data_IF_637509705575
#
_entry.id   IF_637509705575
#
_cell.length_a   1.000
_cell.length_b   1.000
_cell.length_c   1.000
_cell.angle_alpha   90.00
_cell.angle_beta   90.00
_cell.angle_gamma   90.00
#
_symmetry.space_group_name_H-M   'P 1'
#
loop_
_entity.id
_entity.type
_entity.pdbx_description
1 polymer ?
#
# COMPACT_ATOMS: atom_id res chain seq x y z
N UNK A 1 -49.75 -31.74 -32.39
CA UNK A 1 -50.09 -31.54 -31.02
C UNK A 1 -50.25 -32.51 -30.37
N UNK A 2 -49.00 -32.53 -29.38
CA UNK A 2 -49.07 -33.46 -27.88
C UNK A 2 -48.30 -32.35 -27.25
N UNK A 3 -48.69 -32.05 -26.04
CA UNK A 3 -47.47 -31.01 -25.42
C UNK A 3 -46.84 -32.25 -24.35
N UNK A 4 -45.10 -31.58 -24.39
CA UNK A 4 -44.57 -32.36 -23.37
C UNK A 4 -44.55 -31.48 -22.03
N UNK A 5 -45.08 -31.90 -21.20
CA UNK A 5 -44.81 -31.57 -19.22
C UNK A 5 -43.42 -32.02 -19.53
N UNK A 6 -42.60 -31.23 -18.62
CA UNK A 6 -41.01 -31.76 -18.17
C UNK A 6 -40.60 -29.63 -18.01
N UNK A 7 -41.17 -29.55 -16.64
CA UNK A 7 -40.63 -28.74 -15.54
C UNK A 7 -39.26 -29.37 -15.11
N UNK A 8 -38.37 -28.43 -15.64
CA UNK A 8 -37.17 -29.08 -15.18
C UNK A 8 -36.84 -28.74 -13.79
N UNK A 9 -36.74 -29.19 -12.66
CA UNK A 9 -36.41 -28.93 -11.60
C UNK A 9 -35.33 -28.07 -11.47
N UNK A 10 -34.80 -27.19 -10.88
CA UNK A 10 -33.87 -26.05 -10.41
C UNK A 10 -33.17 -26.86 -9.33
N UNK A 11 -31.58 -26.98 -9.18
CA UNK A 11 -30.95 -27.78 -8.57
C UNK A 11 -30.71 -26.60 -7.60
N UNK A 12 -31.29 -27.71 -6.12
CA UNK A 12 -30.93 -26.65 -4.89
C UNK A 12 -29.36 -26.69 -4.96
N UNK A 13 -28.81 -25.63 -3.75
CA UNK A 13 -27.71 -25.15 -3.36
C UNK A 13 -27.45 -25.88 -2.43
N UNK A 14 -25.93 -26.05 -2.43
CA UNK A 14 -25.18 -27.49 -1.46
C UNK A 14 -25.52 -26.40 -0.07
N UNK A 15 -26.15 -26.77 0.68
CA UNK A 15 -26.29 -26.68 2.29
C UNK A 15 -25.37 -25.81 3.12
N UNK A 16 -25.51 -24.67 3.42
CA UNK A 16 -24.75 -24.16 4.14
C UNK A 16 -24.35 -25.16 5.29
N UNK A 17 -23.02 -25.76 5.28
CA UNK A 17 -22.56 -26.49 6.96
C UNK A 17 -22.59 -25.86 7.92
N UNK A 18 -22.64 -25.74 8.80
CA UNK A 18 -22.03 -24.75 10.39
C UNK A 18 -20.13 -25.19 9.94
N UNK A 19 -19.90 -23.80 9.72
CA UNK A 19 -18.38 -23.36 10.15
C UNK A 19 -17.78 -23.77 11.38
N UNK A 20 -17.50 -25.05 11.26
CA UNK A 20 -16.77 -25.26 12.61
C UNK A 20 -15.83 -24.31 13.10
N UNK A 21 -16.37 -23.74 13.85
CA UNK A 21 -15.25 -22.76 14.80
C UNK A 21 -14.16 -23.87 15.20
N UNK A 22 -12.87 -24.00 15.05
CA UNK A 22 -11.88 -24.41 15.36
C UNK A 22 -11.36 -23.71 16.45
N UNK A 23 -11.16 -23.81 17.76
CA UNK A 23 -10.99 -23.41 19.23
C UNK A 23 -9.61 -23.58 18.80
N UNK A 24 -9.08 -22.46 18.64
CA UNK A 24 -7.56 -22.13 18.59
C UNK A 24 -7.25 -21.62 19.54
N UNK A 25 -6.97 -22.13 21.02
CA UNK A 25 -6.46 -22.07 21.51
C UNK A 25 -4.56 -21.58 21.76
N UNK A 26 -5.12 -19.96 21.66
CA UNK A 26 -2.99 -19.36 21.80
C UNK A 26 -3.32 -19.45 23.23
N UNK A 27 -2.11 -20.48 23.95
CA UNK A 27 -1.57 -20.30 24.89
C UNK A 27 -0.66 -18.94 25.29
N UNK A 28 -1.10 -18.04 25.48
CA UNK A 28 -0.70 -16.55 25.69
C UNK A 28 -1.36 -15.68 25.91
N UNK A 29 -2.99 -15.95 26.10
CA UNK A 29 -3.98 -14.69 26.81
C UNK A 29 -4.43 -13.42 27.86
N UNK A 30 -3.22 -13.28 28.15
CA UNK A 30 -2.77 -12.65 29.18
C UNK A 30 -1.93 -11.31 28.99
N UNK A 31 -0.74 -11.05 27.97
CA UNK A 31 0.02 -10.18 27.41
C UNK A 31 -0.14 -9.09 26.87
N UNK A 32 -1.77 -9.21 26.24
CA UNK A 32 -1.74 -8.78 24.58
C UNK A 32 -2.96 -7.44 24.91
N UNK A 33 -3.68 -7.48 26.57
CA UNK A 33 -4.97 -6.72 26.59
C UNK A 33 -4.43 -5.21 26.91
N UNK A 34 -3.14 -4.49 27.65
CA UNK A 34 -2.60 -3.96 27.79
C UNK A 34 -1.75 -2.49 27.14
N UNK A 35 -1.38 -3.20 25.65
CA UNK A 35 -0.34 -2.59 25.01
C UNK A 35 -1.56 -1.89 23.49
N UNK A 36 -1.15 -0.93 23.08
CA UNK A 36 -2.06 -0.59 21.64
C UNK A 36 -1.41 -1.78 20.86
N UNK A 37 -2.12 -1.72 19.56
CA UNK A 37 -1.83 -2.62 18.64
C UNK A 37 -0.65 -1.96 17.69
N UNK A 38 -0.10 -2.95 17.18
CA UNK A 38 1.55 -1.93 16.25
C UNK A 38 0.76 -0.88 15.32
N UNK A 39 -0.50 -1.37 14.77
CA UNK A 39 -0.56 -0.16 14.32
C UNK A 39 -1.22 1.17 14.64
N UNK A 40 -1.77 1.16 15.68
CA UNK A 40 -1.68 2.50 16.56
C UNK A 40 -0.37 3.27 16.68
N UNK A 41 0.76 2.69 16.77
CA UNK A 41 2.05 2.64 17.20
C UNK A 41 2.38 3.63 16.15
N UNK A 42 2.18 2.88 14.48
CA UNK A 42 2.81 3.24 12.73
C UNK A 42 1.48 4.25 12.74
N UNK A 43 0.21 4.52 12.69
CA UNK A 43 -0.47 5.40 12.42
C UNK A 43 0.14 6.58 13.56
N UNK A 44 0.34 6.65 14.72
CA UNK A 44 1.19 8.02 15.35
C UNK A 44 2.40 8.19 15.02
N UNK A 45 3.45 7.24 14.37
CA UNK A 45 4.69 7.46 13.18
C UNK A 45 4.52 8.37 11.81
N UNK A 46 3.41 7.71 11.21
CA UNK A 46 2.81 8.29 9.80
C UNK A 46 2.32 9.49 10.25
N UNK A 47 0.90 10.09 11.19
CA UNK A 47 0.95 11.57 11.47
C UNK A 47 2.02 12.26 12.15
N UNK A 48 3.07 12.42 12.62
CA UNK A 48 4.04 12.86 13.14
C UNK A 48 5.19 13.66 12.08
N UNK A 49 5.30 12.15 11.28
CA UNK A 49 6.18 12.19 10.00
C UNK A 49 6.30 12.86 8.89
N UNK A 50 4.16 12.69 8.84
CA UNK A 50 3.88 13.44 7.78
C UNK A 50 3.94 14.78 8.13
N UNK A 51 3.31 15.30 9.38
CA UNK A 51 3.69 16.52 9.39
C UNK A 51 4.87 17.18 9.77
N UNK A 52 6.25 16.81 10.05
CA UNK A 52 7.60 17.18 10.47
C UNK A 52 8.56 17.08 8.70
N UNK A 53 7.71 16.32 7.60
CA UNK A 53 7.92 16.45 6.11
C UNK A 53 7.02 17.72 5.39
N UNK A 54 5.99 17.85 5.93
CA UNK A 54 4.98 19.02 5.61
C UNK A 54 6.05 20.61 6.04
N UNK A 55 6.15 20.31 7.34
CA UNK A 55 7.13 22.07 8.10
C UNK A 55 8.53 22.08 7.65
N UNK A 56 8.64 20.94 7.23
CA UNK A 56 10.16 20.78 6.22
C UNK A 56 10.96 20.77 7.53
N UNK A 57 10.85 19.97 8.76
CA UNK A 57 11.54 20.21 10.00
C UNK A 57 12.70 19.40 9.87
N UNK A 58 14.03 19.97 10.06
CA UNK A 58 15.08 19.01 9.65
C UNK A 58 15.30 18.03 10.65
N UNK A 59 14.74 18.08 11.91
CA UNK A 59 15.08 16.37 12.87
C UNK A 59 13.74 16.19 13.30
N UNK A 60 13.60 14.90 12.89
CA UNK A 60 12.36 14.53 13.90
C UNK A 60 12.40 14.27 14.91
N UNK A 61 10.75 14.29 15.24
CA UNK A 61 11.20 14.97 17.31
C UNK A 61 11.11 13.79 18.25
N UNK A 62 11.45 13.73 19.13
CA UNK A 62 11.65 12.67 20.27
C UNK A 62 10.54 11.87 19.85
N UNK A 63 9.47 12.18 19.84
CA UNK A 63 8.56 11.37 20.48
C UNK A 63 8.36 10.37 19.19
N UNK A 64 8.10 10.95 17.75
CA UNK A 64 8.38 10.32 16.29
C UNK A 64 9.57 9.09 16.75
N UNK A 65 10.88 9.60 17.25
CA UNK A 65 11.77 8.45 17.35
C UNK A 65 11.55 7.92 18.60
N UNK A 66 10.86 8.23 18.86
CA UNK A 66 10.59 6.99 20.24
C UNK A 66 9.26 6.22 19.95
N UNK A 67 8.45 6.29 19.39
CA UNK A 67 7.39 5.40 18.40
C UNK A 67 8.13 4.64 17.78
N UNK A 68 8.76 4.88 16.36
CA UNK A 68 9.89 4.26 16.00
C UNK A 68 10.50 3.29 16.60
N UNK A 69 10.76 3.68 17.43
CA UNK A 69 11.77 2.81 18.05
C UNK A 69 11.16 1.34 19.08
N UNK A 70 9.55 1.67 19.29
CA UNK A 70 9.09 1.04 20.26
C UNK A 70 8.06 0.40 19.11
N UNK A 71 7.83 0.68 17.69
CA UNK A 71 7.32 -0.36 16.52
C UNK A 71 8.66 -1.14 16.11
N UNK A 72 9.87 -0.89 16.39
CA UNK A 72 11.03 -1.31 15.42
C UNK A 72 11.42 -2.72 16.70
N UNK A 73 11.24 -2.74 17.73
CA UNK A 73 11.58 -3.71 18.70
C UNK A 73 9.84 -4.15 18.83
N UNK A 74 8.49 -4.08 18.14
CA UNK A 74 7.75 -5.43 18.31
C UNK A 74 8.61 -6.56 18.02
N UNK A 75 7.82 -7.79 18.00
CA UNK A 75 8.23 -9.12 17.46
C UNK A 75 8.07 -9.22 15.93
N UNK A 76 6.96 -8.52 15.82
CA UNK A 76 6.70 -8.61 14.09
C UNK A 76 7.32 -7.62 13.34
N UNK A 77 8.05 -6.78 13.66
CA UNK A 77 9.20 -5.90 13.09
C UNK A 77 10.61 -6.05 13.35
N UNK A 78 11.02 -6.43 14.46
CA UNK A 78 12.40 -6.52 14.43
C UNK A 78 13.27 -7.54 13.73
N UNK A 79 12.27 -8.58 12.65
CA UNK A 79 13.36 -8.87 11.52
C UNK A 79 13.54 -8.31 10.46
N UNK A 80 12.92 -7.18 10.09
CA UNK A 80 12.75 -5.98 9.40
C UNK A 80 12.38 -5.03 9.49
N UNK A 81 13.49 -4.89 10.91
CA UNK A 81 13.92 -3.25 11.46
C UNK A 81 14.46 -2.63 11.02
N UNK A 82 15.47 -2.66 10.14
CA UNK A 82 16.36 -1.92 9.19
C UNK A 82 16.04 -1.09 8.15
N UNK A 83 14.86 -2.16 7.58
CA UNK A 83 14.12 -1.98 6.41
C UNK A 83 12.74 -1.07 6.08
N UNK A 84 12.45 -1.14 7.39
CA UNK A 84 11.03 -0.79 8.21
C UNK A 84 11.57 0.64 8.93
N UNK A 85 12.42 0.70 8.64
CA UNK A 85 13.57 2.48 9.58
C UNK A 85 13.47 3.49 8.02
N UNK A 86 14.36 2.64 7.41
CA UNK A 86 15.14 3.33 6.34
C UNK A 86 13.90 3.87 5.49
N UNK A 87 12.92 2.92 5.20
CA UNK A 87 11.85 3.56 4.05
C UNK A 87 10.48 4.32 5.06
N UNK A 88 10.53 4.27 6.21
CA UNK A 88 9.97 5.25 7.02
C UNK A 88 10.74 6.85 7.30
N UNK A 89 11.71 6.92 7.05
CA UNK A 89 12.67 8.07 7.18
C UNK A 89 12.43 8.71 5.89
N UNK A 90 12.02 8.22 4.72
CA UNK A 90 12.87 8.24 3.76
C UNK A 90 11.21 8.92 3.15
N UNK A 91 12.02 10.55 2.37
CA UNK A 91 10.85 11.64 2.13
C UNK A 91 9.48 11.27 1.79
N UNK A 92 10.10 9.96 0.59
CA UNK A 92 9.28 9.61 -0.44
C UNK A 92 7.93 8.81 -0.49
N UNK A 93 8.35 7.83 0.81
CA UNK A 93 7.72 6.84 1.14
C UNK A 93 6.40 6.99 1.20
N UNK A 94 5.21 6.35 0.58
CA UNK A 94 3.83 6.41 0.80
C UNK A 94 3.32 6.28 2.20
N UNK A 95 3.53 7.21 3.01
CA UNK A 95 2.88 7.05 4.55
C UNK A 95 1.69 7.13 4.47
N UNK A 96 0.57 7.82 3.77
CA UNK A 96 -0.65 7.97 3.66
C UNK A 96 -1.24 6.93 2.68
N UNK A 97 -0.54 6.23 1.87
CA UNK A 97 -0.82 5.15 1.51
C UNK A 97 -1.15 3.55 2.06
N UNK A 98 0.04 3.83 3.16
CA UNK A 98 0.37 2.55 3.97
C UNK A 98 -1.10 2.55 5.21
N UNK A 99 -1.52 4.21 5.59
CA UNK A 99 -2.76 4.49 6.30
C UNK A 99 -4.03 4.16 5.78
N UNK A 100 -4.30 3.94 4.60
CA UNK A 100 -5.49 3.73 3.77
C UNK A 100 -5.39 3.22 3.22
N UNK A 101 -4.80 1.49 3.24
CA UNK A 101 -4.99 0.74 3.09
C UNK A 101 -4.73 -0.55 3.74
N UNK A 102 -3.09 -0.67 4.68
CA UNK A 102 -2.82 -1.51 5.10
C UNK A 102 -3.40 -1.90 6.44
N UNK A 103 -3.62 -0.31 6.71
CA UNK A 103 -4.25 -0.03 8.06
C UNK A 103 -5.60 0.43 8.22
N UNK A 104 -6.06 0.90 6.83
CA UNK A 104 -7.19 1.15 7.11
C UNK A 104 -8.63 0.02 7.10
N UNK A 105 -9.57 -0.09 8.30
CA UNK A 105 -10.49 -1.21 7.80
C UNK A 105 -11.17 -1.38 6.27
N UNK A 106 -11.76 -2.03 6.29
CA UNK A 106 -12.46 -2.26 4.72
C UNK A 106 -13.73 -2.55 5.15
N UNK A 107 -14.26 -1.34 4.40
CA UNK A 107 -15.64 -0.93 4.54
C UNK A 107 -16.54 -1.47 3.16
N UNK A 108 -17.29 -1.97 3.46
CA UNK A 108 -18.30 -2.17 2.17
C UNK A 108 -18.03 -3.05 1.30
N UNK A 109 -16.87 -3.52 0.96
CA UNK A 109 -17.37 -5.33 0.71
C UNK A 109 -18.42 -5.79 1.25
N UNK A 110 -18.38 -7.33 0.58
CA UNK A 110 -19.86 -8.40 1.31
C UNK A 110 -19.39 -8.68 2.54
N UNK A 111 -18.02 -8.13 3.13
CA UNK A 111 -17.25 -8.53 4.41
C UNK A 111 -16.83 -7.34 5.32
N UNK A 112 -17.03 -6.52 6.09
CA UNK A 112 -16.25 -5.59 7.00
C UNK A 112 -14.51 -6.30 7.97
N UNK A 113 -13.32 -5.73 7.08
CA UNK A 113 -12.44 -6.55 7.65
C UNK A 113 -11.92 -5.34 8.67
N UNK A 114 -12.30 -5.43 10.10
CA UNK A 114 -11.70 -5.13 11.22
C UNK A 114 -9.93 -5.27 11.43
N UNK A 115 -9.10 -4.47 10.86
CA UNK A 115 -7.77 -4.34 10.65
C UNK A 115 -6.89 -4.78 12.32
N UNK A 116 -7.47 -4.27 13.46
CA UNK A 116 -7.24 -4.64 14.87
C UNK A 116 -7.58 -5.92 15.04
N UNK A 117 -7.65 -7.09 14.58
CA UNK A 117 -7.90 -8.39 15.22
C UNK A 117 -6.40 -9.45 15.28
N UNK A 118 -6.46 -9.66 16.15
CA UNK A 118 -4.88 -10.17 16.81
C UNK A 118 -4.63 -11.23 15.28
N UNK A 119 -5.42 -11.91 14.90
CA UNK A 119 -4.96 -13.07 13.95
C UNK A 119 -4.66 -12.66 12.89
N UNK A 120 -4.93 -11.68 12.18
CA UNK A 120 -4.16 -11.11 11.02
C UNK A 120 -3.13 -10.12 11.26
N UNK A 121 -2.26 -9.50 12.33
CA UNK A 121 -1.62 -8.90 12.63
C UNK A 121 -0.37 -9.25 12.49
N UNK A 122 -0.07 -10.05 12.34
CA UNK A 122 1.68 -10.57 11.39
C UNK A 122 1.20 -10.75 10.10
N UNK A 123 0.13 -10.72 9.31
CA UNK A 123 0.14 -10.70 8.13
C UNK A 123 0.68 -9.32 7.38
N UNK A 124 -0.33 -8.36 8.40
CA UNK A 124 -0.45 -7.21 8.29
C UNK A 124 0.59 -6.51 8.12
N UNK A 125 1.61 -6.92 9.35
CA UNK A 125 3.28 -6.21 9.15
C UNK A 125 4.05 -6.72 8.51
N UNK A 126 3.83 -8.15 8.14
CA UNK A 126 4.72 -8.54 6.13
C UNK A 126 3.87 -7.62 5.35
N UNK A 127 2.81 -6.92 5.44
CA UNK A 127 2.07 -6.55 4.18
C UNK A 127 3.20 -4.91 4.42
N UNK A 128 3.50 -3.80 5.77
CA UNK A 128 4.00 -2.92 6.18
C UNK A 128 5.85 -3.07 5.26
N UNK A 129 6.67 -4.09 6.04
CA UNK A 129 7.77 -4.74 5.80
C UNK A 129 8.06 -4.75 3.99
N UNK A 130 7.10 -5.47 3.48
CA UNK A 130 7.06 -6.10 2.01
C UNK A 130 6.77 -4.35 0.98
N UNK A 131 5.99 -3.64 1.85
CA UNK A 131 5.98 -1.93 1.10
C UNK A 131 7.09 -1.42 1.31
N UNK A 132 7.69 -1.55 2.34
CA UNK A 132 8.87 -0.87 2.64
C UNK A 132 10.39 -1.67 1.77
N UNK A 133 10.02 -2.78 2.08
CA UNK A 133 11.89 -3.41 1.09
C UNK A 133 11.36 -3.18 -0.54
N UNK A 134 10.17 -3.37 -0.92
CA UNK A 134 9.84 -2.98 -2.57
C UNK A 134 10.66 -1.60 -2.80
N UNK A 135 9.58 -0.69 -1.97
CA UNK A 135 9.34 0.70 -2.08
C UNK A 135 11.50 1.27 -2.30
N UNK A 136 12.45 0.70 -1.52
CA UNK A 136 13.66 0.99 -0.93
C UNK A 136 14.33 0.37 -2.49
N UNK A 137 13.91 -0.82 -2.52
CA UNK A 137 14.23 -1.37 -3.88
C UNK A 137 14.40 -0.99 -5.12
N UNK A 138 13.01 0.14 -5.37
CA UNK A 138 12.47 0.32 -6.70
C UNK A 138 13.58 1.57 -6.82
N UNK A 139 13.29 2.35 -5.75
CA UNK A 139 14.36 3.25 -5.42
C UNK A 139 16.25 3.30 -5.53
N UNK A 140 16.41 2.42 -5.21
CA UNK A 140 17.74 1.44 -5.57
C UNK A 140 17.78 1.54 -7.08
N UNK A 141 17.23 0.87 -7.93
CA UNK A 141 17.03 0.34 -8.96
C UNK A 141 16.95 1.61 -9.82
N UNK A 142 15.76 2.60 -9.40
CA UNK A 142 15.71 3.70 -10.56
C UNK A 142 17.12 5.06 -10.42
N UNK A 143 17.86 4.89 -9.46
CA UNK A 143 19.54 5.28 -9.47
C UNK A 143 20.04 4.09 -10.55
N UNK A 144 20.01 3.11 -11.13
CA UNK A 144 21.14 2.26 -11.59
C UNK A 144 20.91 1.70 -12.59
N UNK A 145 19.53 1.88 -13.16
CA UNK A 145 18.84 1.05 -14.52
C UNK A 145 18.14 2.05 -15.47
N UNK A 146 18.03 3.56 -14.35
CA UNK A 146 17.80 4.84 -15.31
C UNK A 146 18.36 5.90 -15.08
N UNK A 147 18.33 7.03 -15.51
CA UNK A 147 18.00 8.29 -15.01
C UNK A 147 17.32 9.07 -14.32
N UNK A 148 17.14 9.15 -12.73
CA UNK A 148 15.72 9.53 -12.11
C UNK A 148 15.42 10.89 -12.56
N UNK A 149 16.05 11.47 -13.09
CA UNK A 149 15.94 13.48 -13.97
C UNK A 149 15.19 12.80 -15.26
N UNK A 150 14.98 11.79 -15.61
CA UNK A 150 14.51 11.30 -16.99
C UNK A 150 13.38 10.43 -17.00
N UNK A 151 13.59 9.46 -15.80
CA UNK A 151 12.44 8.72 -16.09
C UNK A 151 11.03 9.01 -14.93
N UNK A 152 11.63 9.87 -13.72
CA UNK A 152 10.51 10.29 -12.93
C UNK A 152 10.45 11.91 -13.32
N UNK A 153 9.70 12.39 -12.71
CA UNK A 153 9.03 13.64 -13.04
C UNK A 153 9.91 14.56 -11.85
N UNK A 154 9.72 14.06 -11.04
CA UNK A 154 10.74 14.92 -9.66
C UNK A 154 11.86 14.26 -9.36
N UNK A 155 13.16 15.08 -9.11
CA UNK A 155 14.14 14.57 -8.44
C UNK A 155 14.24 13.87 -7.15
N UNK A 156 14.83 12.87 -6.92
CA UNK A 156 14.91 11.57 -5.78
C UNK A 156 15.74 12.13 -4.78
N UNK A 157 16.48 13.34 -4.93
CA UNK A 157 17.44 13.67 -4.05
C UNK A 157 17.60 14.04 -2.50
N UNK A 158 16.18 14.13 -2.26
CA UNK A 158 15.43 14.21 -0.56
C UNK A 158 15.33 15.27 -0.32
N UNK A 159 15.40 16.44 -1.69
CA UNK A 159 14.90 17.95 -1.55
C UNK A 159 13.61 17.91 -1.58
N UNK A 160 13.42 19.13 -1.39
CA UNK A 160 11.88 19.50 -1.70
C UNK A 160 12.02 20.53 -3.18
N UNK A 161 11.40 20.07 -4.24
CA UNK A 161 11.26 20.95 -5.46
C UNK A 161 9.63 21.59 -5.50
N UNK A 162 9.69 22.26 -6.56
CA UNK A 162 8.08 22.35 -7.33
C UNK A 162 8.12 21.33 -8.00
N UNK A 163 6.62 21.34 -7.56
CA UNK A 163 5.86 20.03 -8.70
C UNK A 163 5.20 20.94 -10.32
N UNK A 164 6.03 19.85 -10.89
CA UNK A 164 5.63 20.60 -12.37
C UNK A 164 4.18 20.74 -12.66
N UNK A 165 3.78 22.04 -13.36
CA UNK A 165 2.41 22.23 -13.70
C UNK A 165 1.33 22.07 -14.47
N UNK A 166 1.81 20.71 -14.81
CA UNK A 166 1.03 19.87 -16.40
C UNK A 166 1.02 18.46 -15.84
N UNK A 167 0.52 17.42 -16.02
CA UNK A 167 0.77 15.92 -16.20
C UNK A 167 0.91 15.26 -14.64
N UNK A 168 0.58 15.32 -13.85
CA UNK A 168 0.85 15.12 -12.32
C UNK A 168 -0.13 14.31 -11.95
N UNK A 169 -0.03 13.57 -11.28
CA UNK A 169 -1.17 12.51 -10.76
C UNK A 169 -1.47 13.46 -9.22
N UNK A 170 -2.52 14.46 -9.42
CA UNK A 170 -3.44 15.47 -8.57
C UNK A 170 -4.88 14.18 -8.38
N UNK A 171 -4.23 13.32 -8.98
CA UNK A 171 -5.42 12.26 -9.39
C UNK A 171 -5.03 10.90 -7.95
N UNK A 172 -5.41 11.48 -7.02
CA UNK A 172 -4.85 9.91 -6.24
C UNK A 172 -5.52 8.99 -6.12
N UNK A 173 -6.43 8.43 -6.85
CA UNK A 173 -7.50 7.68 -7.08
C UNK A 173 -6.95 6.50 -7.17
N UNK A 174 -5.83 5.62 -6.57
CA UNK A 174 -5.86 4.48 -6.14
C UNK A 174 -5.66 3.26 -6.99
N UNK A 175 -5.38 3.50 -7.87
CA UNK A 175 -5.01 2.67 -9.05
C UNK A 175 -3.94 1.64 -8.37
N UNK A 176 -2.72 2.61 -8.21
CA UNK A 176 -1.68 2.21 -7.70
C UNK A 176 -1.66 1.21 -6.10
N UNK A 177 -3.04 1.01 -5.56
CA UNK A 177 -3.42 0.01 -5.12
C UNK A 177 -4.19 -0.81 -5.21
N UNK A 178 -4.58 -1.07 -6.53
CA UNK A 178 -4.92 -2.73 -7.24
C UNK A 178 -3.57 -3.10 -7.62
N UNK A 179 -3.45 -4.29 -6.94
CA UNK A 179 -2.24 -5.40 -7.03
C UNK A 179 -1.95 -5.57 -8.86
N UNK A 180 -1.11 -5.43 -9.68
CA UNK A 180 -0.86 -5.60 -10.11
C UNK A 180 -1.43 -5.12 -11.59
N UNK A 181 -0.85 -4.41 -12.56
CA UNK A 181 -0.54 -4.45 -14.28
C UNK A 181 0.40 -5.05 -14.97
N UNK A 182 -0.52 -5.77 -16.57
CA UNK A 182 0.45 -6.01 -16.73
C UNK A 182 1.49 -5.02 -17.45
N UNK A 183 3.02 -5.58 -17.46
CA UNK A 183 3.95 -4.98 -17.83
C UNK A 183 4.68 -4.57 -18.87
N UNK A 184 3.55 -4.47 -19.67
CA UNK A 184 3.71 -3.98 -20.99
C UNK A 184 4.38 -2.19 -20.94
N UNK A 185 5.86 -2.39 -21.28
CA UNK A 185 6.29 -0.85 -21.43
C UNK A 185 6.00 -0.33 -22.61
N UNK A 186 6.62 1.54 -22.90
CA UNK A 186 6.43 1.99 -23.72
C UNK A 186 7.09 1.49 -24.69
N UNK A 187 7.44 1.72 -26.41
CA UNK A 187 8.25 1.60 -27.10
C UNK A 187 9.58 1.97 -26.81
N UNK A 188 10.83 1.04 -27.21
CA UNK A 188 11.94 2.28 -26.96
C UNK A 188 12.17 1.28 -25.53
N UNK A 189 11.27 1.38 -24.63
CA UNK A 189 11.94 0.46 -23.42
C UNK A 189 11.89 -0.76 -22.76
N UNK A 190 13.14 -1.12 -22.26
CA UNK A 190 12.40 -2.52 -21.99
C UNK A 190 12.71 -2.67 -20.20
N UNK A 191 12.08 -3.06 -19.55
CA UNK A 191 11.69 -3.22 -17.82
C UNK A 191 13.30 -4.69 -18.16
N UNK A 192 13.50 -4.07 -16.35
CA UNK A 192 14.35 -5.04 -15.78
C UNK A 192 13.20 -6.75 -15.22
N UNK A 193 13.45 -7.77 -15.31
CA UNK A 193 12.73 -9.05 -15.34
C UNK A 193 12.04 -8.50 -13.52
N UNK A 194 12.91 -8.16 -12.74
CA UNK A 194 12.25 -7.86 -11.51
C UNK A 194 11.42 -6.49 -11.30
N UNK A 195 10.76 -5.47 -11.93
CA UNK A 195 10.47 -4.15 -12.35
C UNK A 195 8.72 -4.66 -12.99
N UNK A 196 9.27 -5.95 -13.98
CA UNK A 196 7.82 -6.78 -14.70
C UNK A 196 7.10 -7.31 -12.93
N UNK A 197 7.85 -7.93 -12.59
CA UNK A 197 7.63 -8.78 -11.08
C UNK A 197 6.35 -7.69 -10.35
N UNK A 198 7.44 -6.43 -10.29
CA UNK A 198 6.86 -5.55 -8.83
C UNK A 198 5.49 -4.70 -9.58
N UNK A 199 5.47 -4.32 -10.99
CA UNK A 199 4.47 -3.79 -11.51
C UNK A 199 3.19 -4.89 -11.49
N UNK A 200 3.55 -6.16 -11.89
CA UNK A 200 2.29 -7.03 -12.62
C UNK A 200 2.39 -7.87 -10.69
N UNK A 201 2.33 -7.22 -9.98
CA UNK A 201 2.68 -7.42 -7.94
C UNK A 201 2.69 -9.01 -8.00
N UNK A 202 3.86 -9.77 -8.46
CA UNK A 202 3.99 -10.91 -8.04
C UNK A 202 5.97 -11.02 -7.28
N UNK A 203 6.44 -9.78 -7.26
CA UNK A 203 7.44 -9.70 -6.75
C UNK A 203 7.59 -10.17 -4.82
N UNK A 204 6.55 -10.10 -4.41
CA UNK A 204 6.85 -10.19 -3.40
C UNK A 204 4.93 -10.84 -2.86
N UNK A 205 4.88 -11.92 -1.90
CA UNK A 205 3.28 -12.56 -1.59
C UNK A 205 2.58 -11.83 -0.46
N UNK A 206 3.11 -10.65 -0.33
CA UNK A 206 2.63 -9.33 0.68
C UNK A 206 2.62 -8.14 0.37
N UNK A 207 2.57 -7.83 -1.25
CA UNK A 207 2.60 -6.47 -2.17
C UNK A 207 1.34 -6.44 -2.42
N UNK A 208 0.78 -4.87 -1.50
CA UNK A 208 -0.41 -4.61 -1.76
C UNK A 208 -0.45 -3.22 -2.63
N UNK A 209 1.29 -2.55 -2.82
CA UNK A 209 1.16 -1.06 -3.13
C UNK A 209 1.88 -1.95 -4.36
N UNK A 210 1.81 -0.88 -5.40
CA UNK A 210 2.45 -0.55 -6.41
C UNK A 210 4.20 -0.37 -6.06
N UNK A 211 5.17 -0.74 -6.43
CA UNK A 211 6.73 0.16 -5.76
C UNK A 211 6.78 1.56 -6.07
N UNK A 212 6.51 1.62 -7.30
CA UNK A 212 6.72 3.00 -8.00
C UNK A 212 5.95 4.05 -7.13
N UNK A 213 5.16 3.66 -6.43
CA UNK A 213 3.88 4.59 -6.11
C UNK A 213 4.66 5.65 -4.48
N UNK A 214 5.00 6.82 -5.28
CA UNK A 214 5.71 7.44 -3.93
C UNK A 214 4.74 9.24 -3.31
N UNK A 215 4.89 9.22 -2.28
CA UNK A 215 4.46 10.49 -1.97
C UNK A 215 5.39 11.53 -1.75
N UNK A 216 4.90 13.09 -2.23
CA UNK A 216 5.17 14.00 -2.05
C UNK A 216 5.70 14.46 -0.85
N UNK A 217 6.97 14.35 0.28
CA UNK A 217 6.88 15.04 1.80
C UNK A 217 5.72 15.25 2.67
N UNK A 218 5.41 14.03 2.92
CA UNK A 218 4.18 13.86 3.77
C UNK A 218 2.71 14.62 3.02
N UNK A 219 2.75 15.05 1.94
CA UNK A 219 1.51 16.19 1.48
C UNK A 219 0.58 14.94 0.92
N UNK A 220 -0.16 15.27 0.50
CA UNK A 220 -1.12 14.37 0.11
C UNK A 220 -1.32 14.59 -1.64
N UNK A 221 0.06 14.46 -1.91
CA UNK A 221 0.22 14.17 -3.62
C UNK A 221 1.28 13.38 -3.41
N UNK A 222 0.73 12.29 -4.71
CA UNK A 222 1.03 11.19 -5.19
C UNK A 222 1.35 10.90 -6.03
N UNK A 223 3.00 10.09 -6.64
CA UNK A 223 3.35 10.30 -7.92
C UNK A 223 4.17 8.52 -8.28
N UNK A 224 4.09 8.47 -9.58
CA UNK A 224 4.49 7.27 -10.32
C UNK A 224 6.30 7.76 -10.66
N UNK A 225 7.46 7.15 -9.63
CA UNK A 225 8.46 7.32 -9.70
C UNK A 225 9.21 6.81 -11.22
N UNK A 226 8.11 5.85 -11.81
CA UNK A 226 8.98 5.47 -13.72
C UNK A 226 7.49 6.40 -14.26
N UNK A 227 7.30 7.59 -13.80
CA UNK A 227 5.89 8.02 -14.60
C UNK A 227 6.13 8.48 -15.72
N UNK A 228 7.48 9.05 -16.85
CA UNK A 228 8.04 9.08 -17.99
C UNK A 228 8.06 7.48 -19.08
N UNK A 229 8.24 6.58 -18.16
CA UNK A 229 8.25 5.06 -18.94
C UNK A 229 7.25 4.03 -18.21
N UNK A 230 6.01 4.81 -17.58
CA UNK A 230 5.10 4.06 -17.46
C UNK A 230 4.18 3.18 -17.99
N UNK A 231 4.14 1.87 -17.75
CA UNK A 231 3.55 0.92 -18.39
C UNK A 231 1.92 1.31 -19.22
N UNK A 232 2.41 0.20 -20.37
CA UNK A 232 0.88 0.87 -21.23
C UNK A 232 -0.50 1.07 -20.56
N UNK A 233 -0.85 0.02 -19.38
CA UNK A 233 -1.94 -0.52 -18.87
C UNK A 233 -1.97 1.01 -18.21
N UNK A 234 -1.37 1.25 -17.48
CA UNK A 234 -0.97 2.38 -16.44
C UNK A 234 -0.88 3.89 -17.58
N UNK A 235 -0.76 3.69 -18.72
CA UNK A 235 -0.69 5.15 -18.98
C UNK A 235 -2.30 5.63 -20.11
N UNK A 236 -2.64 4.09 -19.90
CA UNK A 236 -4.53 4.44 -20.05
C UNK A 236 -5.16 5.20 -18.97
N UNK A 237 -4.83 4.62 -17.96
CA UNK A 237 -5.65 5.60 -16.66
C UNK A 237 -5.71 7.09 -16.74
N UNK A 238 -6.83 7.40 -16.68
CA UNK A 238 -7.40 8.64 -16.47
C UNK A 238 -8.27 9.39 -15.39
N UNK A 239 -8.16 11.09 -15.58
CA UNK A 239 -9.01 11.24 -14.40
C UNK A 239 -10.80 10.78 -14.68
N UNK A 240 -11.24 10.01 -14.75
CA UNK A 240 -12.26 9.31 -14.91
C UNK A 240 -12.51 8.55 -13.80
N UNK A 241 -11.26 7.15 -14.51
CA UNK A 241 -10.82 6.48 -13.66
C UNK A 241 -10.32 6.67 -12.57
N UNK A 242 -10.02 7.52 -12.49
CA UNK A 242 -9.07 8.24 -11.01
C UNK A 242 -10.48 8.55 -10.37
N UNK A 243 -11.54 9.26 -10.63
CA UNK A 243 -12.60 9.63 -9.91
C UNK A 243 -13.51 8.35 -9.65
N UNK A 244 -13.71 7.20 -10.66
CA UNK A 244 -13.98 5.77 -10.14
C UNK A 244 -13.72 5.86 -9.10
N UNK A 245 -12.21 5.35 -8.96
CA UNK A 245 -11.60 4.85 -7.85
C UNK A 245 -11.78 5.99 -6.67
N UNK A 246 -11.90 6.65 -6.97
CA UNK A 246 -12.12 7.81 -5.42
C UNK A 246 -13.86 7.24 -4.90
N UNK A 247 -14.84 7.17 -5.72
CA UNK A 247 -16.21 6.11 -5.11
C UNK A 247 -15.90 5.33 -4.24
N UNK A 248 -15.20 4.32 -4.94
CA UNK A 248 -14.65 2.86 -4.76
C UNK A 248 -13.90 2.93 -3.34
N UNK A 249 -13.22 3.54 -2.73
CA UNK A 249 -12.20 3.95 -1.66
C UNK A 249 -13.17 4.49 -0.76
N UNK A 250 -14.47 4.85 -0.32
CA UNK A 250 -15.44 5.24 -0.18
C UNK A 250 -15.37 3.97 0.71
N UNK A 251 -14.93 2.95 0.45
CA UNK A 251 -15.03 1.33 1.12
C UNK A 251 -14.21 1.58 2.32
N UNK A 252 -13.26 2.19 2.77
CA UNK A 252 -11.94 1.93 3.42
C UNK A 252 -11.37 3.19 4.79
N UNK A 253 -12.90 3.90 4.94
CA UNK A 253 -13.69 4.63 5.69
C UNK A 253 -13.45 5.75 5.23
N UNK A 254 -14.49 6.75 5.77
CA UNK A 254 -15.14 7.83 6.05
C UNK A 254 -14.43 8.32 7.07
N UNK A 255 -13.69 8.89 7.98
CA UNK A 255 -13.65 9.62 9.02
C UNK A 255 -14.90 10.63 9.17
N UNK A 256 -15.32 10.39 10.33
CA UNK A 256 -16.47 11.26 10.46
C UNK A 256 -16.36 12.84 10.67
#
# INVERSE_FOLDING_TARGET
>A
MRPVDGVGETPALPGKGPYRTVPWKIQGETMWRERPFWQDILKEIIEWRTLELREEIPKPRPETRRALRSLLAHPFFSPHARTVEAALWDPYFPLGMIRRTILADVTGMRFFINKTRPDIQEALSLQVAAAADLFLEAKRDLVRVADPKTVTCVPLDGRLHPLPSGGWCRLCGTCCQIGGVQAEPPPGVGYPPRWVAMIEGSAHPHQQLCPFLFQYFGRDIYFCAIHRIKPRACAGFGPEDCARCRTDIALHERDP
#
